data_IF_580607879510
#
_entry.id   IF_580607879510
#
_cell.length_a   1.000
_cell.length_b   1.000
_cell.length_c   1.000
_cell.angle_alpha   90.00
_cell.angle_beta   90.00
_cell.angle_gamma   90.00
#
_symmetry.space_group_name_H-M   'P 1'
#
loop_
_entity.id
_entity.type
_entity.pdbx_description
1 polymer ?
#
# COMPACT_ATOMS: atom_id res chain seq x y z
N UNK A 1 -8.46 52.40 -33.83
CA UNK A 1 -9.59 53.52 -33.43
C UNK A 1 -10.55 52.31 -32.42
N UNK A 2 -10.55 51.45 -32.72
CA UNK A 2 -11.35 50.43 -31.38
C UNK A 2 -10.97 50.29 -30.19
N UNK A 3 -9.14 50.22 -30.49
CA UNK A 3 -8.62 50.03 -28.86
C UNK A 3 -8.32 51.51 -28.26
N UNK A 4 -8.42 52.52 -29.16
CA UNK A 4 -8.43 54.34 -28.73
C UNK A 4 -9.83 54.67 -28.12
N UNK A 5 -10.61 54.10 -28.33
CA UNK A 5 -12.33 53.84 -28.05
C UNK A 5 -12.61 53.24 -26.50
N UNK A 6 -11.57 52.42 -25.86
CA UNK A 6 -11.63 51.29 -25.07
C UNK A 6 -10.27 52.36 -24.06
N UNK A 7 -9.41 52.92 -24.26
CA UNK A 7 -8.53 53.52 -23.51
C UNK A 7 -9.14 54.61 -23.18
N UNK A 8 -9.86 55.39 -23.82
CA UNK A 8 -10.24 56.79 -23.58
C UNK A 8 -11.44 56.62 -22.60
N UNK A 9 -10.84 57.20 -21.54
CA UNK A 9 -11.89 57.67 -20.12
C UNK A 9 -13.39 58.69 -20.55
N UNK A 10 -13.37 59.21 -21.63
CA UNK A 10 -14.04 60.13 -21.51
C UNK A 10 -15.56 59.48 -21.99
N UNK A 11 -15.68 58.29 -22.57
CA UNK A 11 -16.68 57.75 -23.12
C UNK A 11 -17.14 56.58 -21.95
N UNK A 12 -18.59 56.71 -21.81
CA UNK A 12 -19.49 56.26 -21.17
C UNK A 12 -19.02 54.82 -20.98
N UNK A 13 -19.02 54.30 -19.74
CA UNK A 13 -18.83 53.13 -18.97
C UNK A 13 -19.31 51.35 -19.59
N UNK A 14 -20.93 51.92 -20.13
CA UNK A 14 -20.55 50.98 -20.95
C UNK A 14 -20.55 50.94 -22.76
N UNK A 15 -20.19 51.97 -23.42
CA UNK A 15 -19.51 51.91 -24.71
C UNK A 15 -18.54 51.56 -24.67
N UNK A 16 -17.43 52.08 -23.53
CA UNK A 16 -16.27 50.78 -23.49
C UNK A 16 -16.44 49.28 -23.38
N UNK A 17 -17.14 48.82 -22.56
CA UNK A 17 -17.46 47.24 -22.27
C UNK A 17 -17.72 46.80 -23.71
N UNK A 18 -18.68 47.44 -24.81
CA UNK A 18 -18.91 47.33 -26.21
C UNK A 18 -17.92 47.29 -26.58
N UNK A 19 -17.21 48.38 -26.94
CA UNK A 19 -16.16 48.26 -27.59
C UNK A 19 -14.81 47.17 -27.38
N UNK A 20 -14.76 46.87 -25.96
CA UNK A 20 -14.05 45.54 -25.67
C UNK A 20 -14.03 44.56 -25.90
N UNK A 21 -15.57 44.28 -25.81
CA UNK A 21 -16.25 43.05 -26.54
C UNK A 21 -15.93 42.82 -27.77
N UNK A 22 -15.81 44.25 -28.71
CA UNK A 22 -15.99 44.00 -30.04
C UNK A 22 -14.74 43.63 -30.63
N UNK A 23 -13.87 44.38 -29.98
CA UNK A 23 -12.01 44.07 -29.65
C UNK A 23 -11.13 42.87 -29.72
N UNK A 24 -12.08 42.25 -29.08
CA UNK A 24 -11.72 40.87 -28.35
C UNK A 24 -11.91 40.00 -29.16
N UNK A 25 -13.25 40.09 -29.72
CA UNK A 25 -13.85 39.44 -31.02
C UNK A 25 -13.09 39.32 -32.50
N UNK A 26 -12.53 40.71 -32.71
CA UNK A 26 -11.37 40.98 -33.86
C UNK A 26 -10.11 40.01 -33.07
N UNK A 27 -9.66 39.99 -32.31
CA UNK A 27 -8.13 39.69 -31.67
C UNK A 27 -8.59 38.19 -31.98
N UNK A 28 -9.72 37.27 -31.50
CA UNK A 28 -9.97 36.03 -31.61
C UNK A 28 -9.62 35.77 -33.18
N UNK A 29 -10.16 36.19 -34.02
CA UNK A 29 -10.16 35.99 -35.29
C UNK A 29 -8.79 35.88 -35.94
N UNK A 30 -8.22 36.65 -36.18
CA UNK A 30 -6.72 36.95 -35.83
C UNK A 30 -5.65 35.75 -35.28
N UNK A 31 -6.12 35.36 -34.26
CA UNK A 31 -5.40 34.14 -33.56
C UNK A 31 -4.69 34.55 -32.64
N UNK A 32 -4.59 36.26 -31.87
CA UNK A 32 -3.91 36.47 -30.88
C UNK A 32 -4.97 36.72 -29.73
N UNK A 33 -5.30 35.25 -29.02
CA UNK A 33 -5.65 34.81 -27.50
C UNK A 33 -5.64 35.36 -26.46
N UNK A 34 -3.94 36.07 -26.29
CA UNK A 34 -3.36 37.09 -25.50
C UNK A 34 -4.73 38.47 -25.04
N UNK A 35 -4.19 38.88 -26.52
CA UNK A 35 -4.66 39.88 -26.34
C UNK A 35 -6.54 39.92 -26.26
N UNK A 36 -6.88 39.38 -26.84
CA UNK A 36 -8.54 38.91 -27.10
C UNK A 36 -8.82 38.09 -25.80
N UNK A 37 -7.98 37.98 -24.48
CA UNK A 37 -8.53 37.33 -23.05
C UNK A 37 -8.72 39.11 -22.49
N UNK A 38 -7.95 39.74 -22.91
CA UNK A 38 -7.38 40.98 -21.92
C UNK A 38 -8.37 42.13 -22.35
N UNK A 39 -9.15 42.21 -23.11
CA UNK A 39 -10.46 42.92 -23.97
C UNK A 39 -11.51 42.33 -23.19
N UNK A 40 -11.51 40.54 -23.50
CA UNK A 40 -12.83 40.14 -22.93
C UNK A 40 -12.86 40.66 -21.26
N UNK A 41 -11.90 40.56 -20.49
CA UNK A 41 -12.03 40.95 -19.06
C UNK A 41 -11.85 42.14 -19.42
N UNK A 42 -11.73 42.86 -20.16
CA UNK A 42 -12.42 44.64 -20.38
C UNK A 42 -13.86 44.63 -20.45
N UNK A 43 -14.19 44.00 -21.00
CA UNK A 43 -16.07 43.91 -21.18
C UNK A 43 -16.87 43.59 -20.36
N UNK A 44 -16.19 42.91 -19.08
CA UNK A 44 -17.07 42.83 -17.59
C UNK A 44 -18.22 41.86 -18.03
N UNK A 45 -18.98 42.45 -17.35
CA UNK A 45 -20.72 42.05 -17.07
C UNK A 45 -20.99 41.60 -18.84
N UNK A 46 -20.44 42.11 -20.18
CA UNK A 46 -21.40 42.07 -21.50
C UNK A 46 -20.21 40.99 -21.69
N UNK A 47 -19.68 40.48 -21.09
CA UNK A 47 -19.14 38.82 -21.78
C UNK A 47 -19.66 37.99 -21.23
N UNK A 48 -20.76 37.03 -21.63
CA UNK A 48 -21.71 36.16 -21.18
C UNK A 48 -20.94 34.33 -21.10
N UNK A 49 -20.61 34.56 -20.23
CA UNK A 49 -19.66 32.92 -20.32
C UNK A 49 -20.98 31.89 -20.39
N UNK A 50 -22.53 32.32 -20.72
CA UNK A 50 -23.55 31.11 -20.48
C UNK A 50 -23.51 30.89 -22.12
N UNK A 51 -23.27 32.12 -22.88
CA UNK A 51 -23.26 32.25 -24.58
C UNK A 51 -22.55 30.04 -25.09
N UNK A 52 -23.00 29.91 -25.59
CA UNK A 52 -22.49 28.27 -26.34
C UNK A 52 -21.46 28.85 -27.58
N UNK A 53 -21.00 29.46 -27.46
CA UNK A 53 -20.34 29.85 -28.85
C UNK A 53 -18.59 29.31 -28.86
N UNK A 54 -18.37 29.04 -30.41
CA UNK A 54 -16.82 29.01 -30.01
C UNK A 54 -15.90 29.74 -29.56
N UNK A 55 -16.34 31.24 -29.81
CA UNK A 55 -15.45 32.16 -29.16
C UNK A 55 -15.30 32.10 -27.95
N UNK A 56 -16.47 32.02 -26.61
CA UNK A 56 -16.80 31.96 -25.37
C UNK A 56 -15.79 30.44 -24.83
N UNK A 57 -16.05 29.10 -25.67
CA UNK A 57 -15.28 28.09 -25.02
C UNK A 57 -13.82 28.22 -25.49
N UNK A 58 -13.12 28.78 -26.08
CA UNK A 58 -12.03 29.40 -26.36
C UNK A 58 -11.23 29.86 -25.87
N UNK A 59 -12.51 31.40 -25.43
CA UNK A 59 -11.44 31.98 -24.04
C UNK A 59 -11.68 31.11 -22.82
N UNK A 60 -12.28 30.80 -22.66
CA UNK A 60 -12.33 30.15 -21.30
C UNK A 60 -11.26 29.41 -21.12
N UNK A 61 -11.08 28.23 -22.05
CA UNK A 61 -10.17 27.59 -21.98
C UNK A 61 -8.85 28.24 -21.82
N UNK A 62 -8.54 29.21 -22.37
CA UNK A 62 -7.42 30.07 -22.57
C UNK A 62 -7.22 31.09 -20.94
N UNK A 63 -8.79 31.51 -20.50
CA UNK A 63 -8.87 31.85 -19.00
C UNK A 63 -8.20 30.91 -18.23
N UNK A 64 -8.40 29.61 -17.96
CA UNK A 64 -8.23 29.01 -16.97
C UNK A 64 -6.98 28.51 -17.02
N UNK A 65 -6.36 28.14 -18.38
CA UNK A 65 -4.69 27.85 -18.68
C UNK A 65 -4.10 28.86 -18.02
N UNK A 66 -3.93 30.45 -18.29
CA UNK A 66 -3.51 31.32 -17.81
C UNK A 66 -3.42 31.71 -16.25
N UNK A 67 -4.60 31.63 -15.92
CA UNK A 67 -5.10 31.56 -14.14
C UNK A 67 -4.59 30.12 -13.96
N UNK A 68 -4.41 28.77 -13.85
CA UNK A 68 -3.84 27.79 -13.80
C UNK A 68 -1.84 27.97 -13.79
N UNK A 69 -1.77 28.47 -14.87
CA UNK A 69 -0.16 28.54 -14.98
C UNK A 69 0.34 30.02 -13.84
N UNK A 70 -0.65 31.05 -13.81
CA UNK A 70 -0.01 32.20 -12.72
C UNK A 70 0.08 31.35 -11.20
N UNK A 71 -1.35 30.97 -10.87
CA UNK A 71 -1.41 29.74 -9.66
C UNK A 71 0.13 28.88 -9.35
N UNK A 72 0.28 28.39 -10.37
CA UNK A 72 1.39 27.34 -10.58
C UNK A 72 2.56 28.08 -9.96
N UNK A 73 3.40 29.38 -10.44
CA UNK A 73 4.12 29.87 -10.47
C UNK A 73 3.77 30.32 -8.78
N UNK A 74 2.76 31.43 -8.61
CA UNK A 74 2.63 32.10 -7.49
C UNK A 74 2.77 30.83 -6.41
N UNK A 75 2.30 29.15 -6.42
CA UNK A 75 2.89 28.62 -5.26
C UNK A 75 4.03 28.10 -5.59
N UNK A 76 5.45 28.69 -6.38
CA UNK A 76 6.78 28.38 -6.37
C UNK A 76 7.52 29.84 -5.87
N UNK A 77 7.44 30.43 -5.92
CA UNK A 77 7.61 31.69 -5.69
C UNK A 77 7.04 31.81 -4.15
N UNK A 78 8.18 31.22 -3.07
CA UNK A 78 8.06 32.16 -1.81
C UNK A 78 8.30 33.65 -1.18
N UNK A 79 7.42 34.55 -2.46
CA UNK A 79 7.72 35.71 -2.27
C UNK A 79 6.68 36.58 -3.50
N UNK A 80 5.77 36.97 -2.66
CA UNK A 80 4.95 37.57 -3.44
C UNK A 80 4.03 37.12 -3.76
N UNK A 81 2.42 36.73 -3.82
CA UNK A 81 1.33 36.49 -4.30
C UNK A 81 1.55 37.09 -5.79
N UNK A 82 2.28 36.74 -6.81
CA UNK A 82 1.41 37.03 -8.56
C UNK A 82 0.14 37.77 -8.00
N UNK A 83 0.40 39.31 -8.51
CA UNK A 83 -1.16 39.75 -8.61
C UNK A 83 -2.11 38.88 -10.05
N UNK A 84 -2.92 37.94 -9.59
CA UNK A 84 -3.73 37.86 -10.25
C UNK A 84 -4.22 38.62 -10.23
N UNK A 85 -4.98 39.11 -11.71
CA UNK A 85 -5.73 39.50 -12.09
C UNK A 85 -7.39 39.57 -11.36
N UNK A 86 -7.69 40.23 -10.60
CA UNK A 86 -9.48 39.51 -9.77
C UNK A 86 -10.52 40.01 -10.95
N UNK A 87 -10.57 39.90 -12.07
CA UNK A 87 -11.44 39.76 -13.27
C UNK A 87 -11.32 38.63 -13.84
N UNK A 88 -10.00 37.90 -14.10
CA UNK A 88 -9.82 36.17 -14.54
C UNK A 88 -9.99 35.83 -13.40
N UNK A 89 -9.55 35.80 -12.31
CA UNK A 89 -10.24 35.38 -11.13
C UNK A 89 -11.93 35.06 -10.78
N UNK A 90 -12.64 36.13 -11.20
CA UNK A 90 -14.23 36.19 -11.18
C UNK A 90 -14.64 35.41 -12.29
N UNK A 91 -13.75 35.16 -13.20
CA UNK A 91 -14.16 34.89 -14.68
C UNK A 91 -14.68 33.19 -14.78
N UNK A 92 -13.24 32.59 -13.88
CA UNK A 92 -12.99 31.27 -13.47
C UNK A 92 -13.73 30.89 -12.68
N UNK A 93 -13.63 31.86 -11.64
CA UNK A 93 -15.24 31.31 -10.17
C UNK A 93 -16.61 31.19 -10.79
N UNK A 94 -16.93 32.10 -11.77
CA UNK A 94 -18.23 31.72 -12.21
C UNK A 94 -18.25 30.84 -12.99
N UNK A 95 -17.16 30.34 -13.74
CA UNK A 95 -17.14 29.19 -14.57
C UNK A 95 -17.59 28.11 -13.69
N UNK A 96 -16.72 27.81 -12.56
CA UNK A 96 -16.78 26.64 -11.52
C UNK A 96 -18.07 27.05 -11.04
N UNK A 97 -18.81 27.38 -10.69
CA UNK A 97 -19.82 27.85 -9.33
C UNK A 97 -21.00 27.35 -11.02
N UNK A 98 -20.93 27.78 -12.28
CA UNK A 98 -21.72 27.28 -13.53
C UNK A 98 -21.78 25.49 -13.43
N UNK A 99 -20.43 25.11 -13.66
CA UNK A 99 -20.38 23.93 -13.80
C UNK A 99 -20.93 23.06 -12.51
N UNK A 100 -20.85 24.06 -11.00
CA UNK A 100 -21.50 23.22 -9.99
C UNK A 100 -22.96 23.22 -10.24
N UNK A 101 -23.69 24.43 -10.69
CA UNK A 101 -25.28 24.98 -10.94
C UNK A 101 -25.73 23.71 -11.69
N UNK A 102 -24.89 23.30 -12.98
CA UNK A 102 -25.17 22.89 -13.93
C UNK A 102 -25.37 21.08 -13.70
N UNK A 103 -24.86 20.83 -12.53
CA UNK A 103 -24.31 19.04 -12.00
C UNK A 103 -23.55 18.18 -12.83
N UNK A 104 -22.68 19.33 -13.56
CA UNK A 104 -21.17 18.86 -14.21
C UNK A 104 -19.98 18.69 -13.02
N UNK A 105 -19.96 18.35 -11.68
CA UNK A 105 -19.07 18.29 -10.94
C UNK A 105 -17.89 17.38 -11.54
N UNK A 106 -17.71 16.39 -12.20
CA UNK A 106 -16.53 16.01 -12.74
C UNK A 106 -15.49 17.17 -13.33
N UNK A 107 -16.14 17.91 -14.16
CA UNK A 107 -15.81 19.27 -14.62
C UNK A 107 -14.90 20.00 -14.15
N UNK A 108 -15.95 20.08 -13.01
CA UNK A 108 -15.78 21.50 -12.28
C UNK A 108 -14.44 21.00 -11.67
N UNK A 109 -14.07 19.92 -11.16
CA UNK A 109 -13.16 18.95 -10.40
C UNK A 109 -11.54 19.34 -11.01
N UNK A 110 -12.17 19.06 -11.95
CA UNK A 110 -11.04 19.04 -12.91
C UNK A 110 -10.39 20.38 -13.02
N UNK A 111 -11.12 21.19 -13.14
CA UNK A 111 -10.74 22.75 -13.25
C UNK A 111 -10.26 23.28 -11.69
N UNK A 112 -10.99 22.79 -10.70
CA UNK A 112 -10.11 23.24 -9.14
C UNK A 112 -9.31 22.77 -9.29
N UNK A 113 -8.51 21.11 -9.73
CA UNK A 113 -7.78 20.96 -8.98
C UNK A 113 -6.55 21.61 -10.20
N UNK A 114 -6.73 21.89 -11.67
CA UNK A 114 -5.64 22.60 -12.23
C UNK A 114 -5.68 23.93 -11.72
N UNK A 115 -6.84 24.80 -11.50
CA UNK A 115 -6.60 26.36 -10.66
C UNK A 115 -5.53 25.76 -9.43
N UNK A 116 -5.18 24.92 -9.06
CA UNK A 116 -5.12 24.85 -7.31
C UNK A 116 -5.72 25.63 -6.34
N UNK A 117 -7.33 24.95 -6.46
CA UNK A 117 -8.15 25.98 -5.84
C UNK A 117 -8.73 24.96 -4.94
N UNK A 118 -8.09 24.11 -3.88
CA UNK A 118 -8.82 23.13 -2.98
C UNK A 118 -10.46 23.54 -1.97
N UNK A 119 -10.19 25.00 -1.92
CA UNK A 119 -12.08 25.87 -1.54
C UNK A 119 -13.08 25.27 -2.49
N UNK A 120 -12.69 25.39 -3.69
CA UNK A 120 -13.82 24.98 -4.88
C UNK A 120 -13.57 23.58 -5.23
N UNK A 121 -13.05 23.17 -4.81
CA UNK A 121 -12.87 21.27 -5.07
C UNK A 121 -13.62 20.98 -3.54
N UNK A 122 -13.67 21.11 -2.68
CA UNK A 122 -14.25 21.05 -1.24
C UNK A 122 -15.99 21.27 -1.90
N UNK A 123 -16.12 22.62 -2.19
CA UNK A 123 -17.62 23.07 -2.60
C UNK A 123 -18.28 21.75 -3.67
N UNK A 124 -17.85 21.58 -4.50
CA UNK A 124 -18.06 20.63 -5.50
C UNK A 124 -18.40 19.56 -5.05
N UNK A 125 -17.20 18.33 -4.24
CA UNK A 125 -17.82 17.60 -3.28
C UNK A 125 -18.57 17.56 -2.53
N UNK A 126 -19.05 18.24 -1.96
CA UNK A 126 -19.87 18.21 -0.80
C UNK A 126 -21.54 18.86 -1.60
N UNK A 127 -21.63 19.30 -2.58
CA UNK A 127 -22.59 19.60 -3.62
C UNK A 127 -22.79 18.72 -4.37
N UNK A 128 -22.18 17.69 -4.25
CA UNK A 128 -22.88 16.81 -5.56
C UNK A 128 -23.68 15.75 -5.01
N UNK A 129 -24.64 14.95 -6.13
CA UNK A 129 -25.47 13.81 -5.97
C UNK A 129 -24.97 13.01 -5.43
N UNK A 130 -23.80 12.27 -5.50
CA UNK A 130 -23.12 11.07 -4.70
C UNK A 130 -21.49 11.56 -4.40
N UNK A 131 -21.46 11.96 -3.24
CA UNK A 131 -20.08 12.22 -2.29
C UNK A 131 -19.24 10.94 -2.29
N UNK A 132 -19.50 9.70 -2.26
CA UNK A 132 -18.40 8.77 -2.17
C UNK A 132 -18.54 8.29 -3.63
N UNK A 133 -18.96 8.64 -4.74
CA UNK A 133 -18.76 8.54 -6.43
C UNK A 133 -17.53 9.79 -6.77
N UNK A 134 -17.98 10.74 -6.02
CA UNK A 134 -17.42 11.86 -6.67
C UNK A 134 -15.68 12.45 -6.09
N UNK A 135 -15.58 11.80 -4.49
CA UNK A 135 -14.51 11.22 -4.04
C UNK A 135 -13.10 10.47 -4.53
N UNK A 136 -14.06 9.26 -5.13
CA UNK A 136 -13.05 8.40 -5.43
C UNK A 136 -12.85 8.98 -7.26
N UNK A 137 -13.45 9.46 -7.45
CA UNK A 137 -12.90 10.34 -9.05
C UNK A 137 -11.69 11.14 -8.75
N UNK A 138 -11.96 12.19 -7.69
CA UNK A 138 -10.64 12.48 -6.91
C UNK A 138 -9.96 12.24 -6.57
N UNK A 139 -9.80 11.06 -6.22
CA UNK A 139 -8.83 10.31 -5.96
C UNK A 139 -7.62 9.50 -6.95
N UNK A 140 -8.89 8.94 -7.81
CA UNK A 140 -8.32 8.96 -9.23
C UNK A 140 -7.62 9.98 -9.74
N UNK A 141 -8.47 10.77 -9.73
CA UNK A 141 -7.58 12.38 -11.11
C UNK A 141 -5.88 12.55 -10.20
N UNK A 142 -6.33 12.70 -8.58
CA UNK A 142 -5.20 13.33 -7.99
C UNK A 142 -3.94 11.98 -8.22
N UNK A 143 -4.05 10.97 -8.55
CA UNK A 143 -2.96 9.80 -8.93
C UNK A 143 -2.56 10.28 -10.53
N UNK A 144 -3.73 9.98 -11.15
CA UNK A 144 -3.49 10.26 -12.85
C UNK A 144 -2.96 11.65 -13.15
N UNK A 145 -2.99 12.63 -13.07
CA UNK A 145 -2.78 13.96 -13.41
C UNK A 145 -1.89 14.78 -12.47
N UNK A 146 -1.52 14.31 -11.27
CA UNK A 146 -1.40 15.91 -10.68
C UNK A 146 0.25 14.84 -10.44
N UNK A 147 1.39 15.67 -11.36
CA UNK A 147 2.57 15.18 -10.83
C UNK A 147 3.50 15.96 -9.61
N UNK A 148 2.69 16.64 -8.64
CA UNK A 148 3.99 17.71 -7.75
C UNK A 148 3.21 16.29 -6.70
N UNK A 149 4.36 16.19 -6.13
CA UNK A 149 4.30 15.67 -4.50
C UNK A 149 3.29 16.26 -3.65
N UNK A 150 4.27 17.61 -3.32
CA UNK A 150 3.78 18.28 -2.73
C UNK A 150 1.82 19.03 -2.51
N UNK A 151 1.63 19.14 -4.31
CA UNK A 151 0.20 19.42 -3.78
C UNK A 151 -0.13 18.48 -3.93
N UNK A 152 -0.22 17.13 -4.80
CA UNK A 152 -0.99 15.73 -4.39
C UNK A 152 -0.99 15.70 -2.94
N UNK A 153 -0.38 15.61 -2.39
CA UNK A 153 -0.57 15.30 -0.56
C UNK A 153 -1.63 16.46 -0.40
N UNK A 154 -1.18 17.63 -0.51
CA UNK A 154 -2.65 18.73 -0.46
C UNK A 154 -4.17 18.15 -0.72
N UNK A 155 -4.33 17.66 -1.77
CA UNK A 155 -5.44 17.47 -2.21
C UNK A 155 -5.76 15.88 -1.33
N UNK A 156 -4.77 14.93 -1.26
CA UNK A 156 -4.76 13.61 -0.22
C UNK A 156 -5.80 14.25 0.95
N UNK A 157 -4.99 15.26 1.51
CA UNK A 157 -5.12 15.78 3.17
C UNK A 157 -6.45 16.53 2.68
N UNK A 158 -6.89 16.90 1.93
CA UNK A 158 -8.25 17.76 1.67
C UNK A 158 -9.13 16.40 2.15
N UNK A 159 -8.88 15.43 0.93
CA UNK A 159 -9.97 14.15 0.57
C UNK A 159 -10.16 13.48 2.17
N UNK A 160 -8.96 13.25 2.92
CA UNK A 160 -8.97 12.57 3.83
C UNK A 160 -10.02 13.06 4.91
N UNK A 161 -10.03 14.33 5.40
CA UNK A 161 -11.02 15.33 5.85
C UNK A 161 -12.14 15.17 5.46
N UNK A 162 -12.20 14.95 4.49
CA UNK A 162 -13.59 14.89 3.66
C UNK A 162 -14.42 13.75 4.01
N UNK A 163 -13.95 12.62 3.53
CA UNK A 163 -13.48 11.33 4.26
C UNK A 163 -14.36 11.44 5.90
N UNK A 164 -14.07 11.92 6.54
CA UNK A 164 -13.71 11.57 7.86
C UNK A 164 -14.90 12.11 8.23
N UNK A 165 -15.87 13.45 7.65
CA UNK A 165 -16.87 14.31 8.11
C UNK A 165 -17.91 13.79 7.26
N UNK A 166 -18.33 12.81 6.63
CA UNK A 166 -19.41 11.34 6.43
C UNK A 166 -19.84 10.88 7.10
N UNK A 167 -21.32 10.87 7.09
CA UNK A 167 -21.85 9.73 8.53
C UNK A 167 -21.57 8.64 8.62
N UNK A 168 -21.16 7.93 7.20
CA UNK A 168 -20.57 6.73 6.78
C UNK A 168 -19.04 7.02 6.44
N UNK A 169 -18.00 6.40 7.38
CA UNK A 169 -16.88 7.04 6.76
C UNK A 169 -16.48 5.31 5.71
N UNK A 170 -15.74 5.92 4.65
CA UNK A 170 -15.44 4.79 3.73
C UNK A 170 -13.69 4.41 4.41
N UNK A 171 -13.59 3.73 5.20
CA UNK A 171 -12.26 3.40 5.81
C UNK A 171 -11.28 2.85 4.85
N UNK A 172 -11.55 2.20 4.09
CA UNK A 172 -10.77 1.76 2.90
C UNK A 172 -10.39 2.72 2.17
N UNK A 173 -11.00 3.33 1.49
CA UNK A 173 -10.63 4.87 0.66
C UNK A 173 -10.10 5.26 1.57
N UNK A 174 -10.36 6.11 2.94
CA UNK A 174 -9.14 6.84 3.73
C UNK A 174 -8.03 5.71 4.12
N UNK A 175 -8.04 5.14 4.73
CA UNK A 175 -6.62 4.00 4.74
C UNK A 175 -5.54 4.08 3.40
N UNK A 176 -6.23 4.23 2.04
CA UNK A 176 -5.25 4.36 1.00
C UNK A 176 -5.07 5.94 0.41
N UNK A 177 -5.92 6.72 1.02
CA UNK A 177 -5.51 7.98 0.96
C UNK A 177 -4.55 8.28 2.18
N UNK A 178 -4.54 7.57 3.59
CA UNK A 178 -3.42 8.05 4.15
C UNK A 178 -2.21 7.15 3.89
N UNK A 179 -1.90 6.03 3.53
CA UNK A 179 -1.14 5.26 3.26
C UNK A 179 -0.35 5.92 1.70
N UNK A 180 -1.11 6.84 1.12
CA UNK A 180 -0.16 7.87 0.08
C UNK A 180 0.46 8.86 0.72
N UNK A 181 -0.49 8.72 1.70
CA UNK A 181 0.26 10.46 2.44
C UNK A 181 1.51 10.24 3.53
N UNK A 182 1.72 8.75 3.70
CA UNK A 182 2.71 7.94 4.50
C UNK A 182 2.45 8.26 5.94
N UNK A 183 1.03 8.42 6.26
CA UNK A 183 0.66 8.89 7.96
C UNK A 183 0.40 7.57 8.23
N UNK A 184 1.07 6.76 8.78
CA UNK A 184 0.69 5.65 9.60
C UNK A 184 -0.25 5.62 10.97
N UNK A 185 -0.08 6.64 11.38
CA UNK A 185 -0.96 7.15 12.73
C UNK A 185 -2.56 7.62 12.29
N UNK A 186 -2.72 7.99 11.26
CA UNK A 186 -4.30 7.76 11.04
C UNK A 186 -4.93 6.31 10.31
N UNK A 187 -3.63 5.87 9.79
CA UNK A 187 -4.70 4.34 10.28
C UNK A 187 -4.33 3.22 11.11
N UNK A 188 -3.48 3.33 11.93
CA UNK A 188 -3.39 3.10 13.44
C UNK A 188 -5.06 3.08 14.32
N UNK A 189 -5.25 4.60 13.95
CA UNK A 189 -6.18 4.88 15.21
C UNK A 189 -7.30 4.56 13.88
N UNK A 190 -7.34 4.54 12.94
CA UNK A 190 -9.21 4.17 12.33
C UNK A 190 -9.23 2.32 12.76
N UNK A 191 -7.91 1.54 12.43
CA UNK A 191 -7.96 0.07 13.14
C UNK A 191 -8.33 0.22 14.42
N UNK A 192 -7.96 0.78 15.18
CA UNK A 192 -7.85 0.90 16.31
C UNK A 192 -9.46 0.89 16.93
N UNK A 193 -10.09 2.32 16.16
CA UNK A 193 -11.37 2.57 16.16
C UNK A 193 -12.49 1.81 15.83
N UNK A 194 -12.20 0.66 15.06
CA UNK A 194 -12.73 -0.46 14.68
C UNK A 194 -12.78 -1.44 15.23
N UNK A 195 -11.52 -2.30 15.66
CA UNK A 195 -11.46 -3.18 16.66
C UNK A 195 -11.85 -3.01 17.67
N UNK A 196 -11.98 -2.24 18.47
CA UNK A 196 -12.63 -1.59 19.96
C UNK A 196 -14.61 -1.48 19.64
N UNK A 197 -15.27 -1.47 18.63
CA UNK A 197 -16.21 -1.37 18.68
C UNK A 197 -16.89 -2.96 18.60
N UNK A 198 -17.90 -3.00 19.37
CA UNK A 198 -18.69 -4.20 19.72
C UNK A 198 -19.61 -4.92 18.93
N UNK A 199 -19.58 -4.31 17.71
CA UNK A 199 -20.15 -4.45 16.24
C UNK A 199 -19.19 -5.40 15.38
N UNK A 200 -19.16 -6.41 15.01
CA UNK A 200 -18.60 -7.80 14.49
C UNK A 200 -18.31 -7.12 13.11
N UNK A 201 -19.38 -6.29 12.79
CA UNK A 201 -18.74 -6.11 10.93
C UNK A 201 -17.68 -5.01 10.88
N UNK A 202 -17.71 -4.14 12.19
CA UNK A 202 -16.60 -3.29 12.00
C UNK A 202 -15.06 -4.10 11.96
N UNK A 203 -15.54 -4.85 13.35
CA UNK A 203 -14.23 -5.97 13.08
C UNK A 203 -13.88 -6.64 11.94
N UNK A 204 -14.67 -6.82 11.03
CA UNK A 204 -14.23 -7.50 10.00
C UNK A 204 -14.04 -6.43 8.40
N UNK A 205 -14.29 -5.31 8.57
CA UNK A 205 -13.91 -3.84 7.67
C UNK A 205 -12.47 -3.62 8.44
N UNK A 206 -12.03 -3.91 9.67
CA UNK A 206 -10.70 -3.37 9.56
C UNK A 206 -9.84 -4.57 9.53
N UNK A 207 -10.05 -6.17 9.33
CA UNK A 207 -9.70 -6.73 8.54
C UNK A 207 -9.36 -6.49 6.63
N UNK A 208 -10.46 -6.35 6.59
CA UNK A 208 -10.59 -6.13 5.13
C UNK A 208 -9.41 -4.74 4.73
N UNK A 209 -9.38 -4.26 5.54
CA UNK A 209 -8.14 -3.02 5.39
C UNK A 209 -7.40 -3.22 5.60
N UNK A 210 -6.63 -4.36 6.38
CA UNK A 210 -5.71 -4.45 6.31
C UNK A 210 -4.99 -5.42 5.94
N UNK A 211 -6.05 -6.20 4.92
CA UNK A 211 -5.41 -6.95 3.79
C UNK A 211 -5.25 -6.50 2.46
N UNK A 212 -5.80 -4.88 2.22
CA UNK A 212 -5.99 -4.15 1.23
C UNK A 212 -4.64 -3.41 1.00
N UNK A 213 -4.51 -2.55 2.58
CA UNK A 213 -2.95 -2.82 3.38
C UNK A 213 -1.68 -3.68 2.62
N UNK A 214 -1.92 -4.83 2.89
CA UNK A 214 -0.76 -5.83 2.26
C UNK A 214 -0.51 -5.84 1.20
N UNK A 215 -1.70 -6.18 0.28
CA UNK A 215 -1.68 -5.82 -1.28
C UNK A 215 -0.74 -4.69 -2.07
N UNK A 216 -0.58 -3.37 -1.29
CA UNK A 216 0.11 -2.57 -1.73
C UNK A 216 1.70 -2.64 -1.52
N UNK A 217 2.07 -4.20 -0.76
CA UNK A 217 3.38 -4.18 -0.47
C UNK A 217 4.36 -3.10 -0.05
N UNK A 218 4.48 -2.83 0.75
CA UNK A 218 4.71 -0.96 1.46
C UNK A 218 5.19 -1.53 3.11
N UNK A 219 6.34 -2.22 2.83
CA UNK A 219 6.64 -2.94 4.32
C UNK A 219 6.68 -2.12 5.34
N UNK A 220 7.49 -1.21 5.29
CA UNK A 220 8.36 -0.27 6.26
C UNK A 220 6.67 0.12 6.89
N UNK A 221 6.13 0.95 5.38
CA UNK A 221 5.04 1.65 6.65
C UNK A 221 3.82 0.53 7.30
N UNK A 222 3.42 -0.79 6.90
CA UNK A 222 3.01 -1.65 7.20
C UNK A 222 3.31 -2.11 8.71
N UNK A 223 4.73 -2.23 8.71
CA UNK A 223 5.39 -2.43 10.19
C UNK A 223 5.20 -0.92 11.45
N UNK A 224 5.35 0.45 10.69
CA UNK A 224 4.79 1.26 11.20
C UNK A 224 3.51 1.47 11.90
N UNK A 225 2.67 0.78 11.05
CA UNK A 225 1.33 0.97 11.40
C UNK A 225 1.24 -0.39 12.31
N UNK A 226 1.68 -1.59 12.18
CA UNK A 226 1.60 -2.49 12.91
C UNK A 226 1.91 -2.24 15.04
N UNK A 227 3.50 -1.65 14.71
CA UNK A 227 4.37 -1.34 16.18
C UNK A 227 3.52 0.00 16.56
N UNK A 228 2.44 0.87 15.82
CA UNK A 228 2.27 1.85 16.56
C UNK A 228 0.63 1.33 17.55
N UNK A 229 0.19 0.09 16.77
CA UNK A 229 -1.10 -0.61 17.70
C UNK A 229 -0.38 -0.65 19.05
N UNK A 230 -1.49 -1.05 20.13
CA UNK A 230 -1.16 -1.61 21.45
C UNK A 230 -0.22 -2.50 21.48
N UNK A 231 0.48 -2.82 22.41
CA UNK A 231 0.81 -4.53 22.62
C UNK A 231 -0.42 -5.04 23.11
N UNK A 232 -0.86 -6.11 22.60
CA UNK A 232 -1.90 -6.92 23.44
C UNK A 232 -1.45 -7.31 25.03
N UNK A 233 -2.46 -6.89 25.93
CA UNK A 233 -1.96 -7.13 27.11
C UNK A 233 -1.87 -8.64 27.34
N UNK A 234 -1.10 -9.22 27.37
CA UNK A 234 -0.94 -10.80 27.47
C UNK A 234 -1.78 -11.45 28.77
N UNK A 235 -2.27 -12.07 28.76
CA UNK A 235 -3.10 -13.12 29.45
C UNK A 235 -1.85 -14.14 29.36
N UNK A 236 -1.34 -15.22 30.75
CA UNK A 236 -0.37 -16.26 31.01
C UNK A 236 -0.78 -17.28 30.19
N UNK A 237 -0.36 -17.37 29.16
CA UNK A 237 -0.34 -18.34 28.20
C UNK A 237 0.33 -19.56 29.03
N UNK A 238 -0.78 -20.62 29.27
CA UNK A 238 0.27 -21.54 29.47
C UNK A 238 1.36 -22.42 28.76
N UNK A 239 2.66 -22.21 29.21
CA UNK A 239 3.67 -23.17 28.64
C UNK A 239 3.62 -24.33 28.67
N UNK A 240 3.22 -25.17 27.31
CA UNK A 240 3.27 -26.57 27.44
C UNK A 240 4.59 -26.62 27.30
N UNK A 241 5.68 -26.86 28.05
CA UNK A 241 6.92 -27.70 28.21
C UNK A 241 7.08 -28.49 27.12
N UNK A 242 7.93 -28.67 25.75
CA UNK A 242 8.10 -29.67 25.11
C UNK A 242 8.81 -31.19 26.50
N UNK A 243 8.37 -32.10 26.23
CA UNK A 243 8.50 -33.40 26.75
C UNK A 243 9.62 -34.37 26.25
N UNK A 244 10.94 -33.86 26.62
CA UNK A 244 12.09 -34.63 26.37
C UNK A 244 11.82 -36.28 26.15
N UNK A 245 11.64 -37.16 25.01
CA UNK A 245 11.22 -37.98 25.24
C UNK A 245 12.81 -38.82 24.78
N UNK A 246 13.47 -39.60 26.15
CA UNK A 246 14.60 -40.95 26.11
C UNK A 246 13.67 -41.91 26.45
N UNK A 247 14.13 -43.21 26.31
CA UNK A 247 13.70 -44.37 26.09
C UNK A 247 14.28 -45.43 28.09
N UNK A 248 13.41 -45.33 28.49
CA UNK A 248 13.44 -46.42 29.43
C UNK A 248 13.56 -47.69 29.01
N UNK A 249 14.71 -48.81 29.91
CA UNK A 249 14.87 -50.13 30.30
C UNK A 249 14.02 -50.17 31.53
N UNK A 250 13.26 -51.96 30.97
CA UNK A 250 12.41 -52.45 32.18
C UNK A 250 12.61 -53.04 33.12
N UNK A 251 12.27 -53.04 34.41
CA UNK A 251 12.04 -54.01 35.38
C UNK A 251 13.08 -54.10 36.25
N UNK A 252 12.97 -54.47 37.54
CA UNK A 252 11.87 -55.17 38.48
C UNK A 252 12.20 -54.64 39.92
N UNK A 253 10.43 -55.23 40.19
CA UNK A 253 10.09 -55.62 41.47
C UNK A 253 11.54 -55.28 43.09
N UNK A 254 10.48 -55.01 43.98
CA UNK A 254 9.55 -55.67 45.37
C UNK A 254 9.53 -54.79 46.51
N UNK A 255 8.02 -55.02 47.35
CA UNK A 255 8.29 -54.92 48.67
C UNK A 255 8.17 -53.62 49.33
N UNK A 256 6.50 -53.36 50.35
CA UNK A 256 6.29 -53.32 50.89
C UNK A 256 5.87 -51.78 52.11
N UNK A 257 4.58 -51.10 51.87
CA UNK A 257 4.18 -50.78 53.23
C UNK A 257 4.55 -49.94 54.36
N UNK A 258 4.06 -48.44 54.05
CA UNK A 258 3.26 -48.12 55.46
C UNK A 258 2.85 -47.04 55.67
N UNK A 259 1.11 -47.06 56.30
CA UNK A 259 0.48 -46.46 56.04
C UNK A 259 0.97 -45.10 56.79
N UNK A 260 0.12 -43.88 56.64
CA UNK A 260 -0.55 -42.71 57.70
C UNK A 260 -1.42 -41.71 56.92
N UNK A 261 -2.36 -41.76 57.40
CA UNK A 261 -3.69 -40.99 56.71
C UNK A 261 -4.00 -39.76 57.85
N UNK A 262 -3.81 -38.69 57.89
CA UNK A 262 -4.29 -37.57 58.73
C UNK A 262 -4.98 -36.61 58.31
N UNK A 263 -5.72 -36.09 57.99
CA UNK A 263 -6.61 -34.68 58.12
C UNK A 263 -6.98 -33.90 59.48
N UNK A 264 -6.58 -33.00 59.15
CA UNK A 264 -7.42 -32.09 60.26
C UNK A 264 -7.23 -30.68 59.40
N UNK A 265 -8.34 -29.77 59.54
CA UNK A 265 -9.21 -28.51 59.21
C UNK A 265 -8.37 -27.49 59.54
N UNK A 266 -8.78 -26.59 58.99
CA UNK A 266 -7.92 -25.01 59.17
C UNK A 266 -8.03 -23.47 58.71
N UNK A 267 -8.95 -23.04 58.06
CA UNK A 267 -8.82 -22.16 57.20
C UNK A 267 -8.03 -20.83 57.78
N UNK A 268 -6.69 -20.71 56.20
CA UNK A 268 -6.63 -19.09 56.23
C UNK A 268 -6.31 -19.06 54.57
N UNK A 269 -7.85 -17.99 54.13
CA UNK A 269 -8.14 -17.29 52.85
C UNK A 269 -6.68 -16.67 52.71
N UNK A 270 -6.39 -17.41 51.44
CA UNK A 270 -5.38 -16.41 50.94
C UNK A 270 -6.31 -16.09 49.76
N UNK A 271 -7.37 -14.53 49.34
CA UNK A 271 -7.87 -14.16 48.32
C UNK A 271 -6.75 -13.71 47.19
N UNK A 272 -6.50 -14.83 46.24
CA UNK A 272 -6.29 -14.32 45.10
C UNK A 272 -7.78 -14.06 44.26
N UNK A 273 -7.79 -12.59 44.41
CA UNK A 273 -8.65 -11.81 43.33
C UNK A 273 -8.42 -12.46 42.01
N UNK A 274 -8.46 -13.97 41.39
CA UNK A 274 -9.02 -13.75 40.02
C UNK A 274 -9.62 -12.49 39.33
N UNK A 275 -9.11 -11.59 39.10
CA UNK A 275 -9.53 -11.06 37.91
C UNK A 275 -10.02 -11.43 36.44
N UNK A 276 -11.44 -11.59 36.60
CA UNK A 276 -12.07 -12.72 35.36
C UNK A 276 -11.98 -11.14 34.62
N UNK A 277 -10.94 -11.97 33.56
CA UNK A 277 -10.77 -10.49 32.36
C UNK A 277 -12.16 -10.52 31.48
N UNK A 278 -12.69 -9.54 31.25
CA UNK A 278 -13.63 -8.83 30.79
C UNK A 278 -14.16 -9.61 29.63
N UNK A 279 -14.76 -10.11 28.99
CA UNK A 279 -14.70 -10.71 28.02
C UNK A 279 -14.99 -9.96 26.37
N UNK A 280 -15.11 -8.84 27.10
CA UNK A 280 -14.87 -7.43 25.55
C UNK A 280 -13.49 -7.20 25.58
N UNK A 281 -12.09 -7.13 26.45
CA UNK A 281 -10.92 -6.96 26.71
C UNK A 281 -10.34 -8.47 26.01
N UNK A 282 -10.84 -9.60 26.09
CA UNK A 282 -10.43 -10.98 25.39
C UNK A 282 -10.39 -10.84 23.93
N UNK A 283 -11.77 -10.60 23.73
CA UNK A 283 -12.47 -10.74 22.05
C UNK A 283 -11.58 -9.38 21.51
N UNK A 284 -10.99 -8.39 22.04
CA UNK A 284 -10.22 -7.19 21.21
C UNK A 284 -8.82 -7.54 21.56
N UNK A 285 -8.23 -8.39 22.45
CA UNK A 285 -7.07 -9.15 21.84
C UNK A 285 -6.76 -10.06 21.02
N UNK A 286 -7.75 -10.84 20.75
CA UNK A 286 -7.89 -12.04 19.95
C UNK A 286 -7.67 -11.20 18.56
N UNK A 287 -8.63 -10.55 18.18
CA UNK A 287 -8.71 -9.41 17.21
C UNK A 287 -7.20 -8.44 16.80
N UNK A 288 -6.91 -7.90 17.96
CA UNK A 288 -5.87 -7.02 17.67
C UNK A 288 -4.51 -8.37 17.07
N UNK A 289 -4.41 -9.38 17.70
CA UNK A 289 -3.39 -10.69 17.53
C UNK A 289 -3.29 -11.02 16.09
N UNK A 290 -4.81 -11.26 15.74
CA UNK A 290 -4.80 -11.38 14.52
C UNK A 290 -4.58 -10.26 13.29
N UNK A 291 -4.50 -8.66 13.55
CA UNK A 291 -4.38 -8.02 12.72
C UNK A 291 -3.38 -7.77 12.73
N UNK A 292 -2.47 -7.75 13.90
CA UNK A 292 -0.70 -7.44 13.77
C UNK A 292 -0.34 -8.49 12.62
N UNK A 293 -0.86 -10.29 12.91
CA UNK A 293 -0.29 -11.29 12.13
C UNK A 293 -0.86 -10.84 10.46
N UNK A 294 -1.91 -9.98 10.45
CA UNK A 294 -2.29 -9.90 8.61
C UNK A 294 -0.94 -9.05 8.50
N UNK A 295 -1.12 -7.43 8.92
CA UNK A 295 0.20 -6.31 9.02
C UNK A 295 1.05 -6.82 8.65
N UNK A 296 1.97 -8.08 9.50
CA UNK A 296 3.12 -8.45 9.71
C UNK A 296 3.20 -9.02 7.80
N UNK A 297 2.53 -9.35 6.93
CA UNK A 297 2.63 -10.07 6.54
C UNK A 297 2.67 -11.61 6.02
N UNK A 298 2.57 -12.44 7.59
CA UNK A 298 2.54 -13.27 7.70
C UNK A 298 1.43 -14.38 7.41
N UNK A 299 0.20 -13.75 7.59
CA UNK A 299 -1.06 -14.45 7.73
C UNK A 299 -1.36 -14.60 5.78
N UNK A 300 -0.95 -13.65 5.24
CA UNK A 300 -1.46 -13.34 3.97
C UNK A 300 0.22 -14.60 3.03
N UNK A 301 1.16 -14.60 3.50
CA UNK A 301 2.04 -15.82 3.33
C UNK A 301 1.83 -16.80 3.25
N UNK A 302 1.10 -17.62 4.16
CA UNK A 302 0.65 -18.67 4.69
C UNK A 302 -0.48 -19.35 3.84
N UNK A 303 -1.03 -18.35 3.85
CA UNK A 303 -2.38 -18.91 2.89
C UNK A 303 -2.21 -18.87 1.64
N UNK A 304 -1.34 -18.31 1.19
CA UNK A 304 -0.49 -18.80 -0.40
C UNK A 304 0.36 -19.73 -0.50
N UNK A 305 0.92 -20.05 0.49
CA UNK A 305 1.88 -21.12 1.06
C UNK A 305 0.74 -22.30 0.80
N UNK A 306 -0.37 -22.37 1.35
CA UNK A 306 -1.31 -23.33 1.63
C UNK A 306 -2.29 -23.80 0.20
N UNK A 307 -2.47 -22.33 -0.41
CA UNK A 307 -3.10 -22.31 -1.79
C UNK A 307 -2.03 -23.07 -3.15
N UNK A 308 -0.44 -22.70 -3.17
CA UNK A 308 -0.14 -23.11 -3.84
C UNK A 308 0.41 -24.17 -3.76
N UNK A 309 0.97 -24.96 -2.77
CA UNK A 309 1.00 -26.52 -2.10
C UNK A 309 -0.38 -27.28 -2.43
N UNK A 310 -1.54 -26.56 -2.08
CA UNK A 310 -2.92 -27.91 -2.30
C UNK A 310 -2.98 -27.78 -4.27
N UNK A 311 -2.91 -26.53 -4.87
CA UNK A 311 -3.32 -26.64 -6.49
C UNK A 311 -2.39 -26.57 -6.83
N UNK A 312 -1.34 -27.13 -6.58
CA UNK A 312 -0.23 -27.33 -7.30
C UNK A 312 -0.22 -28.48 -8.68
N UNK A 313 -0.42 -27.84 -9.60
CA UNK A 313 -0.90 -28.34 -10.82
C UNK A 313 0.61 -28.96 -11.97
N UNK A 314 1.69 -28.90 -11.24
CA UNK A 314 3.06 -28.55 -12.01
C UNK A 314 3.08 -30.10 -12.25
N UNK A 315 3.57 -30.40 -14.29
CA UNK A 315 4.00 -31.30 -14.46
C UNK A 315 5.44 -32.02 -14.60
N UNK A 316 5.94 -32.85 -13.51
CA UNK A 316 7.08 -33.71 -13.65
C UNK A 316 7.32 -34.31 -14.98
N UNK A 317 6.55 -34.53 -15.95
CA UNK A 317 6.97 -35.23 -17.09
C UNK A 317 7.91 -34.30 -18.02
N UNK A 318 7.27 -32.94 -17.76
CA UNK A 318 8.23 -32.08 -18.54
C UNK A 318 9.22 -31.49 -17.80
N UNK A 319 9.58 -31.71 -16.88
CA UNK A 319 10.65 -31.86 -16.11
C UNK A 319 11.88 -32.60 -16.42
N UNK A 320 11.32 -33.76 -16.64
CA UNK A 320 11.84 -35.33 -17.06
C UNK A 320 12.60 -35.20 -18.30
N UNK A 321 11.44 -34.64 -19.61
CA UNK A 321 11.90 -34.66 -20.54
C UNK A 321 12.99 -33.61 -20.97
N UNK A 322 13.35 -32.29 -20.36
CA UNK A 322 14.18 -31.49 -20.43
C UNK A 322 15.37 -32.05 -19.96
N UNK A 323 15.26 -32.66 -18.59
CA UNK A 323 16.63 -33.25 -18.07
C UNK A 323 17.25 -34.56 -19.07
N UNK A 324 16.52 -35.10 -19.69
CA UNK A 324 16.72 -36.17 -20.47
C UNK A 324 17.25 -35.57 -22.10
N UNK A 325 16.77 -34.36 -22.47
CA UNK A 325 17.40 -33.74 -23.56
C UNK A 325 18.58 -33.01 -23.63
N UNK A 326 18.85 -32.36 -22.22
CA UNK A 326 20.26 -31.66 -21.81
C UNK A 326 21.75 -32.58 -21.72
N UNK A 327 22.28 -32.75 -22.82
CA UNK A 327 23.57 -33.23 -22.28
C UNK A 327 24.32 -32.57 -20.44
N UNK A 328 24.51 -33.61 -19.93
CA UNK A 328 24.97 -33.91 -18.61
C UNK A 328 26.22 -32.86 -18.58
N UNK A 329 27.21 -33.11 -19.20
CA UNK A 329 28.29 -32.06 -19.53
C UNK A 329 28.00 -29.84 -19.07
N UNK A 330 27.16 -29.69 -19.78
CA UNK A 330 26.39 -28.07 -20.16
C UNK A 330 25.97 -28.08 -18.59
N UNK A 331 26.70 -26.79 -17.92
CA UNK A 331 26.66 -26.45 -16.68
C UNK A 331 25.53 -25.47 -16.62
N UNK A 332 25.60 -25.20 -18.31
CA UNK A 332 24.60 -23.53 -18.73
C UNK A 332 23.23 -23.83 -18.17
N UNK A 333 22.52 -25.52 -19.10
CA UNK A 333 21.49 -26.19 -19.15
C UNK A 333 21.23 -27.03 -18.20
N UNK A 334 22.02 -27.49 -17.07
CA UNK A 334 21.95 -27.75 -16.09
C UNK A 334 20.97 -27.13 -15.22
N UNK A 335 21.82 -25.50 -14.85
CA UNK A 335 21.51 -24.31 -14.55
C UNK A 335 19.75 -24.15 -14.94
N UNK A 336 20.12 -23.99 -16.26
CA UNK A 336 18.39 -23.81 -16.46
C UNK A 336 17.82 -24.35 -16.16
N UNK A 337 17.89 -26.41 -16.03
CA UNK A 337 17.18 -26.99 -15.66
C UNK A 337 16.48 -26.42 -14.31
N UNK A 338 17.56 -26.57 -13.50
CA UNK A 338 17.45 -26.14 -12.36
C UNK A 338 16.24 -24.82 -12.12
N UNK A 339 16.55 -23.67 -12.68
CA UNK A 339 16.01 -22.50 -12.68
C UNK A 339 14.12 -22.88 -13.32
N UNK A 340 14.34 -23.42 -14.31
CA UNK A 340 12.70 -23.96 -14.49
C UNK A 340 12.15 -24.96 -13.84
N UNK A 341 12.58 -25.80 -12.93
CA UNK A 341 11.95 -26.86 -11.29
C UNK A 341 11.37 -25.06 -10.48
N UNK A 342 12.63 -24.55 -10.30
CA UNK A 342 12.56 -23.67 -9.21
C UNK A 342 11.60 -22.37 -9.64
N UNK A 343 11.07 -22.25 -10.78
CA UNK A 343 10.37 -21.46 -11.42
C UNK A 343 8.68 -21.98 -11.16
N UNK A 344 8.80 -23.54 -11.60
CA UNK A 344 7.37 -23.84 -11.56
C UNK A 344 6.70 -24.38 -10.07
N UNK A 345 7.59 -24.71 -9.38
CA UNK A 345 7.40 -25.46 -7.87
C UNK A 345 7.66 -23.72 -7.46
N UNK A 346 8.23 -22.89 -7.59
CA UNK A 346 8.01 -21.37 -6.60
C UNK A 346 6.79 -21.11 -5.46
N UNK A 347 7.45 -21.60 -4.39
CA UNK A 347 5.90 -21.20 -3.38
C UNK A 347 5.31 -22.27 -3.26
N UNK A 348 5.70 -23.42 -4.15
CA UNK A 348 4.69 -24.64 -3.91
C UNK A 348 5.20 -25.27 -2.47
N UNK A 349 6.48 -25.34 -1.85
CA UNK A 349 7.29 -26.26 -0.87
C UNK A 349 7.83 -28.05 -2.13
N UNK A 350 7.11 -28.19 -3.33
CA UNK A 350 7.57 -28.89 -3.23
C UNK A 350 8.67 -28.92 -4.35
N UNK A 351 9.94 -30.49 -3.33
CA UNK A 351 10.94 -30.08 -4.20
C UNK A 351 11.12 -31.73 -4.08
N UNK A 352 10.05 -32.38 -4.94
CA UNK A 352 10.31 -33.66 -5.18
C UNK A 352 11.26 -34.17 -6.16
N UNK A 353 11.47 -33.40 -7.14
CA UNK A 353 12.21 -33.59 -8.66
C UNK A 353 13.40 -33.46 -8.01
N UNK A 354 13.95 -32.03 -7.15
CA UNK A 354 15.50 -32.38 -6.79
C UNK A 354 15.96 -33.23 -5.79
N UNK A 355 14.82 -34.24 -4.77
CA UNK A 355 14.73 -35.32 -4.08
C UNK A 355 15.66 -36.28 -5.16
N UNK A 356 14.77 -37.03 -6.19
CA UNK A 356 14.62 -37.93 -6.96
C UNK A 356 15.94 -37.87 -7.84
N UNK A 357 16.24 -36.65 -7.69
CA UNK A 357 17.67 -36.48 -8.79
C UNK A 357 19.26 -35.84 -8.10
N UNK A 358 19.27 -36.02 -7.06
CA UNK A 358 20.58 -36.29 -6.41
C UNK A 358 21.66 -36.49 -6.86
N UNK A 359 21.57 -37.61 -7.88
CA UNK A 359 22.76 -38.03 -8.12
C UNK A 359 23.09 -36.95 -9.42
N UNK A 360 21.89 -36.69 -9.62
CA UNK A 360 22.50 -35.44 -11.19
C UNK A 360 22.69 -34.33 -10.70
N UNK A 361 22.19 -33.98 -9.47
CA UNK A 361 22.82 -32.41 -8.96
C UNK A 361 23.98 -32.02 -8.35
N UNK A 362 24.78 -33.74 -7.68
CA UNK A 362 25.97 -33.92 -7.12
C UNK A 362 27.18 -33.43 -8.06
N UNK A 363 27.06 -33.69 -9.12
CA UNK A 363 27.13 -33.35 -10.13
C UNK A 363 27.86 -32.22 -11.14
N UNK A 364 26.72 -31.30 -10.29
CA UNK A 364 26.50 -29.37 -10.44
C UNK A 364 28.22 -29.35 -9.95
N UNK A 365 29.05 -28.43 -10.67
CA UNK A 365 30.34 -27.69 -10.04
C UNK A 365 30.04 -26.08 -10.07
N UNK A 366 30.80 -26.02 -9.34
CA UNK A 366 30.80 -24.11 -8.99
C UNK A 366 29.84 -23.47 -8.81
N UNK A 367 29.63 -22.38 -9.73
CA UNK A 367 27.94 -21.89 -10.15
C UNK A 367 27.19 -22.80 -10.12
N UNK A 368 27.26 -23.85 -10.97
CA UNK A 368 25.51 -24.76 -10.98
C UNK A 368 25.37 -25.44 -9.35
N UNK A 369 26.20 -25.60 -8.65
CA UNK A 369 25.80 -25.75 -7.08
C UNK A 369 25.22 -24.84 -6.34
N UNK A 370 25.85 -23.68 -6.50
CA UNK A 370 25.40 -22.61 -6.21
C UNK A 370 24.03 -22.12 -6.48
N UNK A 371 23.85 -22.19 -7.76
CA UNK A 371 22.07 -22.29 -8.16
C UNK A 371 20.90 -23.80 -8.12
N UNK A 372 21.16 -24.64 -7.88
CA UNK A 372 21.07 -25.53 -7.10
C UNK A 372 20.69 -25.56 -5.71
N UNK A 373 21.29 -25.21 -4.86
CA UNK A 373 21.46 -24.81 -3.60
C UNK A 373 20.43 -23.39 -3.05
N UNK A 374 20.23 -22.76 -4.36
CA UNK A 374 19.44 -21.31 -4.45
C UNK A 374 18.24 -21.81 -4.58
N UNK A 375 18.38 -22.49 -5.30
CA UNK A 375 17.07 -22.96 -6.38
C UNK A 375 16.05 -23.39 -5.31
N UNK A 376 16.49 -24.38 -4.47
CA UNK A 376 15.85 -24.34 -2.85
C UNK A 376 15.21 -23.09 -2.22
N UNK A 377 15.72 -22.00 -2.25
CA UNK A 377 14.80 -20.85 -1.78
C UNK A 377 14.11 -20.45 -2.22
N UNK A 378 13.60 -20.46 -3.74
CA UNK A 378 12.71 -20.12 -4.64
C UNK A 378 11.67 -21.41 -4.11
N UNK A 379 11.56 -22.43 -4.69
CA UNK A 379 10.40 -23.40 -3.88
C UNK A 379 10.08 -23.47 -3.11
N UNK A 380 10.96 -23.22 -1.61
CA UNK A 380 10.21 -22.54 -0.35
C UNK A 380 10.13 -21.52 -0.02
N UNK A 381 9.58 -20.53 -0.79
CA UNK A 381 9.88 -18.59 -0.71
C UNK A 381 8.46 -18.80 -0.19
N UNK A 382 8.31 -17.87 0.94
CA UNK A 382 7.03 -17.63 1.69
C UNK A 382 7.62 -18.62 3.26
N UNK A 383 8.15 -19.47 3.29
CA UNK A 383 8.03 -20.75 4.54
C UNK A 383 8.98 -20.02 5.19
N UNK A 384 8.94 -18.87 6.25
CA UNK A 384 9.50 -18.35 6.94
C UNK A 384 9.70 -19.37 8.33
N UNK A 385 8.69 -19.94 8.99
CA UNK A 385 8.95 -21.23 10.36
C UNK A 385 10.24 -21.93 10.02
N UNK A 386 9.96 -22.71 8.60
CA UNK A 386 10.49 -24.49 8.77
C UNK A 386 11.84 -23.61 7.68
N UNK A 387 12.30 -22.89 7.02
CA UNK A 387 13.26 -22.30 6.17
C UNK A 387 14.43 -22.32 6.58
N UNK A 388 14.65 -22.18 7.71
CA UNK A 388 15.99 -22.79 8.33
C UNK A 388 16.65 -23.70 8.56
N UNK A 389 15.73 -24.43 9.21
CA UNK A 389 15.52 -25.81 9.09
C UNK A 389 15.78 -26.74 7.99
N UNK A 390 15.46 -26.16 7.10
CA UNK A 390 15.35 -26.89 5.72
C UNK A 390 16.68 -26.69 5.25
N UNK A 391 17.42 -25.52 4.74
CA UNK A 391 18.44 -24.86 4.80
C UNK A 391 19.65 -25.49 5.85
N UNK A 392 19.26 -26.39 6.54
CA UNK A 392 20.74 -26.17 7.29
C UNK A 392 21.70 -27.52 7.16
N UNK A 393 21.39 -28.15 6.23
CA UNK A 393 22.59 -28.72 5.52
C UNK A 393 23.28 -28.35 4.78
N UNK A 394 22.79 -27.07 4.54
CA UNK A 394 23.54 -26.71 3.17
C UNK A 394 24.15 -25.44 3.83
N UNK A 395 23.95 -24.79 4.92
CA UNK A 395 24.43 -23.44 5.82
C UNK A 395 26.10 -24.05 6.38
N UNK A 396 26.78 -22.74 6.16
CA UNK A 396 28.46 -23.14 6.89
C UNK A 396 27.91 -23.75 8.32
N UNK A 397 28.59 -25.03 8.61
CA UNK A 397 28.84 -25.41 9.80
C UNK A 397 30.22 -24.92 10.51
N UNK A 398 30.04 -24.47 11.40
CA UNK A 398 31.16 -23.41 11.83
C UNK A 398 32.10 -24.61 12.56
N UNK A 399 32.68 -26.01 12.04
CA UNK A 399 33.85 -26.59 12.08
C UNK A 399 34.43 -27.00 10.92
N UNK A 400 36.01 -27.11 11.40
CA UNK A 400 36.78 -27.49 10.39
C UNK A 400 36.67 -28.71 9.98
N UNK A 401 36.18 -29.65 9.33
CA UNK A 401 36.00 -30.98 9.24
C UNK A 401 34.37 -31.31 8.31
N UNK A 402 33.43 -30.23 8.50
CA UNK A 402 31.94 -30.87 8.01
C UNK A 402 31.87 -30.21 6.10
N UNK A 403 32.77 -28.99 6.09
CA UNK A 403 31.95 -28.23 5.11
C UNK A 403 31.44 -28.65 3.19
N UNK A 404 30.47 -28.18 3.28
CA UNK A 404 29.61 -28.20 2.07
C UNK A 404 30.64 -27.21 1.16
N UNK A 405 30.47 -27.40 -0.36
CA UNK A 405 31.46 -26.58 -1.26
C UNK A 405 30.85 -25.34 -1.49
N UNK A 406 31.44 -24.10 -1.01
CA UNK A 406 32.04 -22.40 -0.62
C UNK A 406 30.45 -22.01 -1.60
N UNK A 407 30.55 -22.60 -2.78
CA UNK A 407 29.31 -22.51 -3.65
C UNK A 407 27.83 -22.98 -3.13
N UNK A 408 27.66 -23.62 -2.73
CA UNK A 408 26.55 -24.17 -1.80
C UNK A 408 25.90 -23.33 -0.34
N UNK A 409 27.34 -23.50 0.09
CA UNK A 409 26.69 -22.47 1.81
C UNK A 409 26.50 -20.93 1.08
N UNK A 410 27.00 -20.49 0.07
CA UNK A 410 27.18 -19.20 -0.21
C UNK A 410 25.45 -19.05 -1.16
N UNK A 411 24.94 -20.12 -1.89
CA UNK A 411 23.96 -20.55 -2.21
C UNK A 411 22.75 -20.83 -1.26
N UNK A 412 23.07 -21.29 -0.11
CA UNK A 412 21.91 -21.82 1.22
C UNK A 412 21.78 -20.50 1.70
N UNK A 413 23.01 -19.50 2.13
CA UNK A 413 22.89 -18.03 2.25
C UNK A 413 21.75 -17.30 1.47
N UNK A 414 21.91 -16.91 0.53
CA UNK A 414 21.12 -16.69 -1.14
C UNK A 414 19.76 -17.06 -0.42
N UNK A 415 19.66 -18.43 -0.11
CA UNK A 415 17.93 -18.95 -0.50
C UNK A 415 17.19 -18.28 0.42
N UNK A 416 18.43 -19.01 1.81
CA UNK A 416 17.08 -18.11 3.20
C UNK A 416 16.88 -16.33 2.78
N UNK A 417 17.56 -15.56 2.17
CA UNK A 417 17.23 -14.17 2.10
C UNK A 417 16.19 -14.30 0.68
N UNK A 418 16.18 -15.28 -0.35
CA UNK A 418 15.05 -15.52 -1.07
C UNK A 418 13.83 -15.94 -0.03
N UNK A 419 13.71 -16.73 0.68
CA UNK A 419 12.91 -17.08 1.69
C UNK A 419 11.97 -16.26 2.24
N UNK A 420 12.67 -15.21 2.67
CA UNK A 420 13.08 -14.11 4.06
C UNK A 420 11.94 -13.13 3.27
N UNK A 421 11.87 -13.06 1.69
CA UNK A 421 12.55 -11.65 0.86
C UNK A 421 11.11 -10.70 1.55
N UNK A 422 11.26 -9.32 2.00
CA UNK A 422 10.23 -8.54 2.38
C UNK A 422 10.07 -8.63 4.05
N UNK A 423 10.02 -9.96 4.28
CA UNK A 423 9.75 -10.59 5.47
C UNK A 423 10.97 -10.92 7.16
N UNK A 424 11.90 -10.15 6.83
CA UNK A 424 13.49 -10.29 7.17
C UNK A 424 13.76 -10.19 8.25
N UNK A 425 13.19 -9.88 9.88
CA UNK A 425 13.15 -9.73 10.96
C UNK A 425 13.70 -10.46 11.85
N UNK A 426 12.97 -11.93 11.46
CA UNK A 426 13.92 -13.29 12.00
C UNK A 426 15.37 -13.55 12.00
N UNK A 427 15.39 -13.00 10.28
CA UNK A 427 16.51 -13.52 9.94
C UNK A 427 17.84 -12.87 9.43
N UNK A 428 17.26 -11.04 9.16
CA UNK A 428 18.53 -10.67 9.59
C UNK A 428 19.39 -10.68 10.00
N UNK A 429 19.44 -10.52 11.07
CA UNK A 429 21.13 -10.86 12.40
C UNK A 429 21.90 -11.86 11.86
N UNK A 430 20.85 -12.83 11.28
CA UNK A 430 21.78 -14.34 11.41
C UNK A 430 22.62 -14.24 9.85
N UNK A 431 21.90 -13.42 8.67
CA UNK A 431 22.82 -13.24 7.67
C UNK A 431 23.74 -12.60 8.09
N UNK A 432 23.52 -11.48 9.25
CA UNK A 432 24.23 -10.46 8.56
C UNK A 432 26.00 -10.86 9.71
N UNK A 433 25.44 -11.92 10.85
CA UNK A 433 26.32 -12.60 11.54
C UNK A 433 27.18 -13.53 10.50
N UNK A 434 26.25 -14.17 9.74
CA UNK A 434 27.27 -15.16 8.69
C UNK A 434 28.02 -14.05 7.86
N UNK A 435 28.27 -13.23 7.44
CA UNK A 435 28.65 -12.03 6.45
C UNK A 435 30.21 -11.84 6.80
N UNK A 436 30.03 -11.97 8.05
CA UNK A 436 31.51 -11.48 9.03
C UNK A 436 32.09 -13.05 9.39
#
# INVERSE_FOLDING_TARGET
FRESLFEDEEFGQHQRQLAALLVSKVFYYLGELNDSLSYALGAGPLFDISEDSDYVHTLLAKAIDEYASLRSKAAESSDGAAEIDCRLEAIVERMLDKCIIDGKFQQGMGIAIECRRLDKLEEAIIRSDNVHATLAYSTHVSHSFIYRREYRREVLQLLVKLYQKLPSPDYLSTSQCLMFLDEPEGVANILEKLLSSENKEDALLAFQVAFDLVENEHQAFLLNVRDRLPAPKSLPSESLQPESSDPAPIQNENSTAAEDVQMIDGSSASMTDVLEADPKEVMYAERLTKIKGILSGETSIQLTLQFLYSHNKSDLLILKTIKQSVEMRNSVCHSATIYANAIMHAGTTVDTFLRDNLDWLSRATNWAKFSATAGLGVIHRGHLQQGRSLMAPYLPQGGAGGGGSPYSEGGALYALGLIHANHGEGIKQFLRDSLH
#
